data_IF_454707511583
#
_entry.id   IF_454707511583
#
_cell.length_a   1.000
_cell.length_b   1.000
_cell.length_c   1.000
_cell.angle_alpha   90.00
_cell.angle_beta   90.00
_cell.angle_gamma   90.00
#
_symmetry.space_group_name_H-M   'P 1'
#
loop_
_entity.id
_entity.type
_entity.pdbx_description
1 polymer ?
#
# COMPACT_ATOMS: atom_id res chain seq x y z
N UNK A 1 -10.55 -19.93 -6.23
CA UNK A 1 -9.59 -19.92 -6.76
C UNK A 1 -8.73 -20.34 -5.18
N UNK A 2 -7.75 -21.01 -5.11
CA UNK A 2 -7.03 -21.34 -3.72
C UNK A 2 -5.89 -20.48 -3.85
N UNK A 3 -5.91 -20.60 -2.64
CA UNK A 3 -4.22 -20.02 -2.17
C UNK A 3 -3.00 -21.12 -2.15
N UNK A 4 -2.65 -21.13 -2.74
CA UNK A 4 -1.17 -21.97 -2.34
C UNK A 4 -0.42 -20.72 -1.70
N UNK A 5 -0.32 -21.13 -0.53
CA UNK A 5 0.37 -20.49 0.58
C UNK A 5 1.81 -21.72 0.58
N UNK A 6 3.01 -20.93 0.78
CA UNK A 6 4.64 -22.13 0.94
C UNK A 6 4.17 -21.55 2.05
N UNK A 7 5.62 -22.13 3.02
CA UNK A 7 6.10 -22.13 4.12
C UNK A 7 6.88 -20.70 4.25
N UNK A 8 7.47 -20.24 3.05
CA UNK A 8 8.21 -19.42 2.60
C UNK A 8 7.49 -18.42 2.44
N UNK A 9 6.46 -18.08 2.30
CA UNK A 9 5.83 -16.92 1.67
C UNK A 9 6.00 -16.16 2.72
N UNK A 10 5.80 -14.83 2.60
CA UNK A 10 5.90 -13.11 3.14
C UNK A 10 4.41 -12.50 2.58
N UNK A 11 3.60 -13.14 2.58
CA UNK A 11 2.41 -12.38 2.32
C UNK A 11 1.68 -11.95 3.21
N UNK A 12 1.11 -10.80 3.06
CA UNK A 12 -0.29 -10.36 3.83
C UNK A 12 -1.64 -10.40 3.42
N UNK A 13 -2.44 -10.90 3.93
CA UNK A 13 -3.83 -10.37 3.35
C UNK A 13 -5.11 -9.66 4.00
N UNK A 14 -5.69 -9.66 3.67
CA UNK A 14 -6.42 -8.28 4.46
C UNK A 14 -6.64 -8.14 5.59
N UNK A 15 -7.06 -9.36 6.26
CA UNK A 15 -7.04 -9.49 7.47
C UNK A 15 -5.98 -9.69 8.36
N UNK A 16 -4.79 -9.85 7.64
CA UNK A 16 -3.27 -9.48 8.36
C UNK A 16 -3.39 -8.01 8.70
N UNK A 17 -3.53 -7.31 7.18
CA UNK A 17 -3.20 -6.18 7.21
C UNK A 17 -4.34 -5.32 8.39
N UNK A 18 -5.44 -5.29 8.43
CA UNK A 18 -6.92 -4.93 9.41
C UNK A 18 -6.09 -5.15 10.79
N UNK A 19 -4.81 -6.02 11.25
CA UNK A 19 -4.68 -6.10 12.69
C UNK A 19 -3.43 -5.36 12.98
N UNK A 20 -2.92 -5.11 11.52
CA UNK A 20 -1.65 -3.93 11.52
C UNK A 20 -2.25 -2.37 11.68
N UNK A 21 -2.82 -2.26 10.46
CA UNK A 21 -3.20 -1.12 10.51
C UNK A 21 -4.14 -0.76 10.82
N UNK A 22 -4.04 0.94 11.27
CA UNK A 22 -6.08 1.72 12.00
C UNK A 22 -6.78 2.07 11.56
N UNK A 23 -6.17 2.33 10.00
CA UNK A 23 -6.88 2.77 8.34
C UNK A 23 -8.15 1.83 8.35
N UNK A 24 -9.23 2.79 8.10
CA UNK A 24 -10.04 1.81 7.98
C UNK A 24 -10.77 2.86 6.32
N UNK A 25 -12.13 2.03 5.60
CA UNK A 25 -12.70 2.58 4.48
C UNK A 25 -13.19 4.42 4.98
N UNK A 26 -12.69 5.61 4.20
CA UNK A 26 -12.16 5.00 3.04
C UNK A 26 -10.35 5.61 2.99
N UNK A 27 -9.77 5.73 3.90
CA UNK A 27 -8.62 5.49 4.00
C UNK A 27 -7.26 4.81 4.26
N UNK A 28 -8.17 3.38 3.97
CA UNK A 28 -7.39 2.33 3.78
C UNK A 28 -7.04 2.34 2.47
N UNK A 29 -5.64 1.96 2.25
CA UNK A 29 -4.90 2.01 0.69
C UNK A 29 -4.51 0.58 0.36
N UNK A 30 -4.30 -0.17 1.39
CA UNK A 30 -3.17 -1.55 0.92
C UNK A 30 -4.39 -2.50 1.18
N UNK A 31 -4.49 -3.21 -0.04
CA UNK A 31 -5.28 -4.72 0.17
C UNK A 31 -3.73 -6.05 0.21
N UNK A 32 -3.03 -5.84 -0.36
CA UNK A 32 -2.36 -6.97 0.03
C UNK A 32 -0.82 -6.69 -0.13
N UNK A 33 -0.12 -7.18 0.75
CA UNK A 33 1.37 -7.52 0.80
C UNK A 33 1.30 -8.33 -0.05
N UNK A 34 3.06 -8.61 -1.29
CA UNK A 34 3.03 -9.48 -1.97
C UNK A 34 4.47 -9.84 -1.58
N UNK A 35 5.45 -9.34 -0.79
CA UNK A 35 6.51 -9.83 -0.42
C UNK A 35 7.07 -8.76 0.61
N UNK A 36 8.09 -9.12 1.31
CA UNK A 36 8.90 -8.33 2.08
C UNK A 36 10.15 -9.28 2.80
N UNK A 37 11.18 -8.45 2.76
CA UNK A 37 11.98 -8.86 3.29
C UNK A 37 13.00 -7.55 4.58
N UNK A 38 12.51 -8.08 5.71
CA UNK A 38 12.94 -7.55 6.67
C UNK A 38 14.81 -7.15 7.30
N UNK A 39 15.47 -8.01 6.78
CA UNK A 39 16.60 -7.29 6.56
C UNK A 39 17.03 -6.78 5.88
N UNK A 40 16.64 -6.90 4.51
CA UNK A 40 16.72 -5.65 3.78
C UNK A 40 16.31 -4.51 3.80
N UNK A 41 15.33 -4.45 3.94
CA UNK A 41 13.76 -2.87 4.93
C UNK A 41 13.28 -3.30 3.59
N UNK A 42 12.75 -4.26 2.88
CA UNK A 42 11.82 -4.18 1.57
C UNK A 42 10.46 -4.93 1.57
N UNK A 43 9.28 -3.93 0.87
CA UNK A 43 8.27 -4.72 1.18
C UNK A 43 7.55 -4.24 -0.01
N UNK A 44 6.65 -4.72 -1.01
CA UNK A 44 6.07 -4.76 -2.03
C UNK A 44 4.34 -4.87 -1.43
N UNK A 45 3.48 -3.63 -1.84
CA UNK A 45 2.22 -4.05 -1.59
C UNK A 45 1.58 -3.71 -3.05
N UNK A 46 0.24 -3.96 -2.51
CA UNK A 46 -0.42 -3.71 -3.28
C UNK A 46 -1.68 -2.82 -3.38
N UNK A 47 -2.41 -2.21 -4.04
CA UNK A 47 -4.33 -1.75 -3.91
C UNK A 47 -4.36 -2.02 -5.41
N UNK A 48 -5.91 -2.26 -5.53
CA UNK A 48 -6.20 -2.85 -6.44
C UNK A 48 -7.46 -2.08 -6.71
N UNK A 49 -7.97 -0.76 -8.12
CA UNK A 49 -8.36 0.41 -7.79
C UNK A 49 -9.50 0.03 -8.89
N UNK A 50 -10.54 0.28 -7.98
CA UNK A 50 -11.86 0.03 -9.33
C UNK A 50 -12.85 1.52 -9.00
N UNK A 51 -13.11 1.42 -10.29
CA UNK A 51 -14.04 2.76 -10.04
C UNK A 51 -15.25 3.10 -8.36
N UNK A 52 -15.06 2.22 -7.61
CA UNK A 52 -16.17 2.36 -6.75
C UNK A 52 -15.19 2.81 -5.25
N UNK A 53 -13.89 3.59 -5.76
CA UNK A 53 -12.96 4.19 -4.98
C UNK A 53 -13.63 5.59 -5.22
N UNK A 54 -14.19 6.04 -3.73
CA UNK A 54 -14.86 7.69 -3.63
C UNK A 54 -13.95 8.67 -4.10
N UNK A 55 -12.22 8.52 -4.35
CA UNK A 55 -11.99 9.88 -4.99
C UNK A 55 -11.56 9.81 -6.16
N UNK A 56 -12.17 8.99 -6.86
CA UNK A 56 -12.44 8.71 -8.89
C UNK A 56 -13.37 9.94 -8.85
N UNK A 57 -14.69 10.08 -8.09
CA UNK A 57 -15.78 10.52 -8.51
C UNK A 57 -15.54 12.30 -8.58
N UNK A 58 -14.61 12.97 -7.64
CA UNK A 58 -14.31 13.76 -7.55
C UNK A 58 -12.94 14.66 -8.47
N UNK A 59 -12.20 13.56 -8.71
CA UNK A 59 -10.50 13.67 -9.83
C UNK A 59 -10.09 13.14 -10.71
N UNK A 60 -11.15 13.20 -11.68
CA UNK A 60 -12.01 13.91 -12.29
C UNK A 60 -13.19 13.43 -12.61
N UNK A 61 -14.33 13.82 -12.73
CA UNK A 61 -15.52 12.90 -13.19
C UNK A 61 -15.62 13.05 -14.90
N UNK A 62 -14.96 13.38 -15.39
CA UNK A 62 -14.94 12.87 -16.75
C UNK A 62 -13.41 12.11 -16.94
N UNK A 63 -12.40 11.98 -16.37
CA UNK A 63 -11.39 11.67 -16.62
C UNK A 63 -10.69 11.48 -15.28
N UNK A 64 -10.81 10.21 -14.02
CA UNK A 64 -10.97 9.32 -13.15
C UNK A 64 -9.32 9.15 -13.29
N UNK A 65 -8.61 9.88 -12.24
CA UNK A 65 -7.14 9.39 -11.74
C UNK A 65 -6.71 9.29 -10.64
N UNK A 66 -6.28 8.42 -9.53
CA UNK A 66 -5.51 8.34 -8.41
C UNK A 66 -4.87 9.55 -7.92
N UNK A 67 -5.34 10.48 -7.10
CA UNK A 67 -4.67 11.53 -6.79
C UNK A 67 -3.10 11.15 -6.11
N UNK A 68 -1.92 11.97 -6.61
CA UNK A 68 -0.61 11.48 -6.14
C UNK A 68 -0.66 11.83 -4.97
N UNK A 69 -1.06 12.48 -4.07
CA UNK A 69 -0.68 12.63 -2.80
C UNK A 69 -1.62 11.33 -1.71
N UNK A 70 -2.42 10.75 -2.52
CA UNK A 70 -3.26 9.64 -2.06
C UNK A 70 -2.20 8.28 -2.39
N UNK A 71 -1.64 8.58 -3.44
CA UNK A 71 -0.70 7.05 -3.74
C UNK A 71 0.93 7.51 -2.43
N UNK A 72 0.99 8.71 -2.17
CA UNK A 72 2.06 8.74 -1.25
C UNK A 72 1.59 7.90 0.25
N UNK A 73 0.32 8.50 0.10
CA UNK A 73 -0.42 8.00 1.30
C UNK A 73 -0.77 6.34 1.73
N UNK A 74 -0.54 5.76 0.16
CA UNK A 74 -0.60 4.34 0.24
C UNK A 74 0.72 3.48 0.72
N UNK A 75 1.63 4.56 0.02
CA UNK A 75 2.99 4.13 0.21
C UNK A 75 3.18 4.39 2.10
N UNK A 76 2.96 5.08 2.19
CA UNK A 76 3.31 5.36 3.87
C UNK A 76 2.34 4.51 4.63
N UNK A 77 1.84 3.63 3.85
CA UNK A 77 0.73 2.62 4.82
C UNK A 77 1.72 0.99 4.83
N UNK A 78 1.97 1.10 3.71
CA UNK A 78 2.64 0.36 3.38
C UNK A 78 4.24 0.41 4.00
N UNK A 79 4.70 1.33 4.11
CA UNK A 79 5.73 1.34 5.30
C UNK A 79 6.16 1.44 6.74
N UNK A 80 4.28 1.89 7.13
CA UNK A 80 4.17 1.03 7.96
C UNK A 80 3.85 -0.39 8.76
N UNK A 81 3.67 -0.80 7.42
CA UNK A 81 3.33 -2.34 8.09
C UNK A 81 4.89 -3.03 7.94
N UNK A 82 5.86 -2.49 7.67
CA UNK A 82 6.97 -3.13 7.58
C UNK A 82 7.64 -2.88 9.06
N UNK A 83 8.05 -1.48 9.43
CA UNK A 83 7.77 -1.61 10.49
C UNK A 83 7.09 -1.76 11.58
N UNK A 84 5.89 -2.76 11.37
CA UNK A 84 5.40 -3.00 12.59
C UNK A 84 6.27 -4.30 12.50
N UNK A 85 6.37 -4.90 11.24
CA UNK A 85 7.19 -6.28 11.44
C UNK A 85 8.23 -6.20 11.85
N UNK A 86 8.89 -4.99 12.19
CA UNK A 86 10.19 -5.48 12.96
C UNK A 86 10.08 -5.14 14.43
N UNK A 87 8.88 -5.10 14.71
CA UNK A 87 8.90 -5.09 15.96
C UNK A 87 8.64 -3.52 16.23
N UNK A 88 7.93 -2.74 15.68
CA UNK A 88 7.85 -1.25 16.31
C UNK A 88 6.08 -1.12 16.53
N UNK A 89 5.91 -1.42 18.09
CA UNK A 89 4.66 -1.01 17.93
C UNK A 89 4.00 -0.06 17.32
N UNK A 90 4.52 1.32 17.60
CA UNK A 90 4.01 2.42 17.36
C UNK A 90 3.73 2.27 15.17
N UNK A 91 2.30 3.00 14.97
CA UNK A 91 2.01 3.69 13.99
C UNK A 91 3.33 4.76 13.19
N UNK A 92 4.53 4.30 12.24
CA UNK A 92 5.09 5.29 11.61
C UNK A 92 4.26 6.17 11.01
N UNK A 93 4.48 7.79 11.97
CA UNK A 93 3.80 9.01 11.34
C UNK A 93 4.12 9.26 10.36
N UNK A 94 5.76 9.52 10.63
CA UNK A 94 6.26 10.09 9.20
C UNK A 94 7.77 9.28 8.18
N UNK A 95 7.54 9.51 7.26
CA UNK A 95 8.13 8.36 6.83
C UNK A 95 8.77 9.59 5.26
N UNK A 96 10.29 9.68 5.56
CA UNK A 96 10.78 10.26 4.32
C UNK A 96 10.88 10.09 3.17
N UNK A 97 10.29 11.00 2.58
CA UNK A 97 10.32 10.77 1.10
C UNK A 97 10.87 11.83 -0.34
N UNK A 98 11.77 11.16 -0.44
CA UNK A 98 13.28 12.15 -1.11
C UNK A 98 12.68 12.18 -2.29
N UNK A 99 12.48 11.15 -2.49
CA UNK A 99 12.03 11.70 -4.53
C UNK A 99 11.00 10.47 -4.58
N UNK A 100 9.88 11.50 -5.22
CA UNK A 100 8.53 10.82 -5.93
C UNK A 100 8.42 11.50 -6.91
N UNK A 101 8.18 10.40 -8.00
CA UNK A 101 7.97 10.89 -9.36
C UNK A 101 6.77 9.99 -9.98
N UNK A 102 5.78 10.66 -10.62
CA UNK A 102 4.40 9.93 -10.92
C UNK A 102 4.33 10.22 -12.05
N UNK A 103 4.91 9.36 -13.15
CA UNK A 103 5.20 9.10 -14.54
C UNK A 103 3.35 8.98 -15.35
N UNK A 104 2.65 8.17 -14.93
CA UNK A 104 2.12 7.47 -15.53
C UNK A 104 0.73 7.38 -14.39
N UNK A 105 -0.57 8.47 -15.27
CA UNK A 105 -1.45 8.42 -14.30
C UNK A 105 -2.52 7.07 -13.79
N UNK A 106 -2.66 6.69 -12.59
CA UNK A 106 -3.46 5.55 -12.56
C UNK A 106 -4.86 5.79 -12.41
N UNK A 107 -5.73 4.69 -12.81
CA UNK A 107 -6.97 4.35 -13.28
C UNK A 107 -8.04 3.45 -12.77
N UNK A 108 -9.16 4.25 -12.45
CA UNK A 108 -9.92 3.00 -12.51
C UNK A 108 -9.32 1.65 -12.88
N UNK A 109 -9.88 0.23 -12.59
CA UNK A 109 -8.85 -0.95 -13.36
C UNK A 109 -7.53 -1.60 -13.22
N UNK A 110 -7.30 -0.09 -12.48
CA UNK A 110 -5.44 -0.35 -12.59
C UNK A 110 -4.84 -1.17 -11.25
N UNK A 111 -4.04 -2.40 -10.70
CA UNK A 111 -3.35 -2.65 -10.32
C UNK A 111 -2.51 -1.68 -9.41
N UNK A 112 -2.03 -0.95 -8.57
CA UNK A 112 -0.83 -0.15 -8.18
C UNK A 112 0.09 -1.05 -7.13
N UNK A 113 1.12 -1.14 -7.45
CA UNK A 113 1.92 -1.75 -7.03
C UNK A 113 2.95 -1.14 -6.13
N UNK A 114 2.98 -0.99 -4.86
CA UNK A 114 3.86 -0.31 -3.93
C UNK A 114 4.81 -0.67 -3.52
N UNK A 115 6.33 -0.52 -3.55
CA UNK A 115 7.48 -1.10 -3.73
C UNK A 115 8.50 0.48 -2.42
N UNK A 116 8.70 -0.40 -1.88
CA UNK A 116 9.69 0.68 -0.60
C UNK A 116 10.75 -0.30 -0.10
N UNK A 117 12.04 0.13 -0.74
CA UNK A 117 13.46 -0.61 -0.46
C UNK A 117 14.17 0.38 0.35
N UNK A 118 14.81 -0.26 1.19
CA UNK A 118 16.28 0.39 2.62
C UNK A 118 15.31 1.32 3.46
N UNK A 119 14.62 0.81 4.14
CA UNK A 119 13.99 0.91 5.01
C UNK A 119 14.51 0.87 6.36
N UNK A 120 15.25 1.61 7.34
CA UNK A 120 16.33 1.39 8.37
C UNK A 120 15.52 0.74 9.63
#
# INVERSE_FOLDING_TARGET
>A
MESTSSDNSKTLDIKQILKILPHRYPFLLVDRILDYNLDQGMIIGQKNLTFNEPFFQGHFPNAPIMPGVLILEALAQVGSIIFHLKGHDKLAVFLTINNAKFRNPVRPGDILTLKIENIC
#
